data_IF_695379449102
#
_entry.id   IF_695379449102
#
_cell.length_a   1.000
_cell.length_b   1.000
_cell.length_c   1.000
_cell.angle_alpha   90.00
_cell.angle_beta   90.00
_cell.angle_gamma   90.00
#
_symmetry.space_group_name_H-M   'P 1'
#
loop_
_entity.id
_entity.type
_entity.pdbx_description
1 polymer ?
#
# COMPACT_ATOMS: atom_id res chain seq x y z
N UNK A 1 48.34 2.82 -1.26
CA UNK A 1 46.83 3.60 -1.63
C UNK A 1 45.94 2.36 -2.09
N UNK A 2 44.98 1.70 -1.16
CA UNK A 2 43.67 0.79 -1.06
C UNK A 2 43.10 0.53 0.11
N UNK A 3 42.15 0.91 -0.29
CA UNK A 3 41.00 0.83 1.17
C UNK A 3 39.87 1.46 1.28
N UNK A 4 38.95 1.34 0.14
CA UNK A 4 37.69 2.28 -0.27
C UNK A 4 36.78 0.80 -0.05
N UNK A 5 36.08 0.76 0.20
CA UNK A 5 34.72 -0.08 0.27
C UNK A 5 34.26 -0.85 1.50
N UNK A 6 34.35 -0.06 2.71
CA UNK A 6 33.31 -0.28 3.75
C UNK A 6 32.13 0.00 4.12
N UNK A 7 31.16 0.42 3.54
CA UNK A 7 30.33 1.37 3.20
C UNK A 7 28.81 0.53 2.77
N UNK A 8 28.91 -0.76 2.61
CA UNK A 8 27.88 -1.64 2.18
C UNK A 8 27.05 -2.54 3.14
N UNK A 9 27.07 -2.35 4.69
CA UNK A 9 26.48 -3.85 5.21
C UNK A 9 25.62 -3.12 6.33
N UNK A 10 25.01 -2.05 6.25
CA UNK A 10 23.96 -1.57 7.54
C UNK A 10 22.83 -0.52 6.79
N UNK A 11 22.57 -1.09 5.83
CA UNK A 11 21.10 -1.41 5.23
C UNK A 11 20.02 -2.00 5.94
N UNK A 12 19.10 -2.13 7.51
CA UNK A 12 18.35 -2.23 7.75
C UNK A 12 17.56 -2.64 6.59
N UNK A 13 17.32 -3.66 6.62
CA UNK A 13 16.03 -4.39 5.31
C UNK A 13 14.99 -4.07 6.36
N UNK A 14 14.37 -3.27 6.48
CA UNK A 14 13.15 -2.37 7.01
C UNK A 14 11.66 -3.42 6.51
N UNK A 15 11.80 -4.45 6.61
CA UNK A 15 10.47 -5.40 6.28
C UNK A 15 9.58 -4.73 7.25
N UNK A 16 9.02 -3.22 6.60
CA UNK A 16 7.70 -3.14 6.96
C UNK A 16 7.00 -3.86 5.87
N UNK A 17 5.50 -4.17 7.06
CA UNK A 17 4.50 -4.87 6.72
C UNK A 17 4.44 -4.38 5.31
N UNK A 18 4.10 -4.31 3.80
CA UNK A 18 3.46 -3.62 3.15
C UNK A 18 2.41 -4.06 2.23
N UNK A 19 1.16 -3.32 1.97
CA UNK A 19 0.54 -4.16 1.11
C UNK A 19 0.64 -4.58 0.02
N UNK A 20 0.26 -6.04 -0.67
CA UNK A 20 0.20 -6.44 -1.95
C UNK A 20 -0.08 -6.19 -2.83
N UNK A 21 0.94 -5.87 -3.63
CA UNK A 21 0.19 -5.13 -5.09
C UNK A 21 -1.48 -5.94 -5.82
N UNK A 22 -2.36 -5.74 -6.37
CA UNK A 22 -2.52 -4.29 -6.65
C UNK A 22 -2.84 -2.98 -5.55
N UNK A 23 -2.47 -3.69 -4.30
CA UNK A 23 -3.24 -2.48 -3.05
C UNK A 23 -1.69 -1.28 -2.63
N UNK A 24 -2.22 -0.34 -2.49
CA UNK A 24 -1.47 0.73 -2.30
C UNK A 24 -1.23 1.22 -0.51
N UNK A 25 -0.11 1.13 0.09
CA UNK A 25 0.07 1.76 1.66
C UNK A 25 -0.69 3.11 1.62
N UNK A 26 -1.41 3.04 2.84
CA UNK A 26 -2.33 4.17 3.60
C UNK A 26 -1.39 4.52 4.50
N UNK A 27 -0.77 5.79 4.74
CA UNK A 27 -0.06 6.25 5.62
C UNK A 27 -0.97 6.23 7.30
N UNK A 28 -1.19 5.58 8.26
CA UNK A 28 -2.29 5.29 9.18
C UNK A 28 -1.60 6.16 10.51
N UNK A 29 -2.26 6.79 11.04
CA UNK A 29 -1.84 7.43 12.44
C UNK A 29 -1.70 6.58 13.42
N UNK A 30 -1.93 5.40 13.17
CA UNK A 30 -1.95 4.27 14.36
C UNK A 30 -0.96 3.53 14.31
N UNK A 31 0.09 2.91 15.38
CA UNK A 31 0.55 2.47 15.57
C UNK A 31 -0.23 0.65 15.45
N UNK A 32 1.05 0.23 14.75
CA UNK A 32 0.71 -1.40 13.90
C UNK A 32 -0.76 -1.79 13.13
N UNK A 33 -1.43 -0.93 12.90
CA UNK A 33 -2.26 -0.68 12.01
C UNK A 33 -1.51 -0.52 10.40
N UNK A 34 -2.00 -1.57 9.56
CA UNK A 34 -1.79 -1.46 8.16
C UNK A 34 -2.79 -0.98 7.60
N UNK A 35 -2.95 0.21 6.97
CA UNK A 35 -4.06 0.59 5.85
C UNK A 35 -3.49 0.02 4.51
N UNK A 36 -4.26 -0.28 3.84
CA UNK A 36 -4.17 -0.40 2.11
C UNK A 36 -5.42 0.25 1.53
N UNK A 37 -5.08 0.94 0.38
CA UNK A 37 -6.10 0.77 -0.65
C UNK A 37 -6.43 0.32 -1.94
N UNK A 38 -7.05 0.19 -3.10
CA UNK A 38 -7.56 -0.21 -3.78
C UNK A 38 -8.18 0.63 -4.84
N UNK A 39 -7.85 1.18 -5.60
CA UNK A 39 -8.74 1.96 -6.30
C UNK A 39 -9.75 1.11 -7.46
N UNK A 40 -10.98 1.84 -7.27
CA UNK A 40 -12.24 0.51 -7.84
C UNK A 40 -13.25 1.58 -8.85
N UNK A 41 -14.15 1.06 -9.83
CA UNK A 41 -14.63 2.27 -10.12
C UNK A 41 -16.08 2.48 -8.95
N UNK A 42 -16.58 4.05 -9.28
CA UNK A 42 -17.02 4.90 -8.12
C UNK A 42 -16.00 5.01 -6.93
N UNK A 43 -14.93 4.36 -6.65
CA UNK A 43 -14.70 4.92 -5.05
C UNK A 43 -13.48 3.95 -5.12
N UNK A 44 -12.92 3.71 -3.63
CA UNK A 44 -11.70 3.25 -3.11
C UNK A 44 -12.51 1.63 -2.68
N UNK A 45 -11.55 0.62 -2.12
CA UNK A 45 -11.61 -0.07 -1.29
C UNK A 45 -10.78 0.17 0.15
N UNK A 46 -10.73 0.13 0.90
CA UNK A 46 -9.92 0.58 2.07
C UNK A 46 -9.96 -1.12 3.11
N UNK A 47 -8.87 -1.25 3.02
CA UNK A 47 -8.56 -2.78 3.79
C UNK A 47 -7.43 -2.05 5.29
N UNK A 48 -8.37 -2.21 6.16
CA UNK A 48 -7.07 -2.09 7.66
C UNK A 48 -6.93 -3.61 8.03
N UNK A 49 -6.01 -3.42 8.42
CA UNK A 49 -4.95 -4.82 8.82
C UNK A 49 -4.91 -4.63 10.29
N UNK A 50 -5.24 -5.11 11.73
CA UNK A 50 -4.84 -5.53 12.64
C UNK A 50 -4.26 -6.71 13.31
N UNK A 51 -2.83 -7.17 13.72
CA UNK A 51 -2.29 -8.62 13.71
C UNK A 51 -3.04 -9.78 13.27
N UNK A 52 -4.35 -10.41 13.56
CA UNK A 52 -4.94 -11.50 12.79
C UNK A 52 -6.37 -11.11 12.52
N UNK A 53 -6.83 -9.96 12.47
CA UNK A 53 -7.95 -9.14 11.86
C UNK A 53 -7.82 -8.51 10.58
N UNK A 54 -8.66 -8.49 10.01
CA UNK A 54 -8.87 -7.45 8.62
C UNK A 54 -9.98 -7.54 8.23
N UNK A 55 -10.34 -5.76 8.17
CA UNK A 55 -11.73 -5.91 7.19
C UNK A 55 -11.40 -4.68 5.90
N UNK A 56 -12.14 -4.94 4.64
CA UNK A 56 -12.66 -4.18 3.84
C UNK A 56 -13.64 -3.57 3.99
N UNK A 57 -13.55 -2.39 3.37
CA UNK A 57 -15.01 -1.38 3.48
C UNK A 57 -14.80 -0.58 2.05
N UNK A 58 -15.64 -0.78 1.26
CA UNK A 58 -15.86 0.15 0.77
C UNK A 58 -16.41 1.75 0.35
N UNK A 59 -15.54 2.80 0.05
CA UNK A 59 -15.36 4.70 0.01
C UNK A 59 -15.71 4.85 -1.12
N UNK A 60 -17.25 5.42 -1.26
CA UNK A 60 -17.57 6.30 -2.56
C UNK A 60 -16.58 7.21 -3.02
N UNK A 61 -16.51 7.21 -4.58
CA UNK A 61 -15.51 9.00 -4.55
C UNK A 61 -16.18 8.33 -6.51
N UNK A 62 -16.93 9.75 -6.93
CA UNK A 62 -17.37 9.73 -7.97
C UNK A 62 -16.59 9.94 -8.70
N UNK A 63 -15.22 10.36 -8.20
CA UNK A 63 -14.10 11.11 -9.54
C UNK A 63 -13.29 9.68 -9.68
N UNK A 64 -13.39 8.79 -9.50
CA UNK A 64 -12.60 7.47 -9.59
C UNK A 64 -13.79 6.45 -10.77
N UNK A 65 -14.56 7.30 -11.46
CA UNK A 65 -15.15 6.34 -12.82
C UNK A 65 -13.80 5.78 -13.57
N UNK A 66 -13.90 4.34 -13.92
CA UNK A 66 -13.37 3.30 -15.02
C UNK A 66 -13.49 3.86 -16.55
N UNK A 67 -12.90 4.74 -16.98
CA UNK A 67 -12.83 5.23 -18.30
C UNK A 67 -12.94 3.66 -19.44
N UNK A 68 -14.01 3.34 -19.25
CA UNK A 68 -13.58 2.13 -20.40
C UNK A 68 -13.49 3.05 -21.38
N UNK A 69 -12.23 2.28 -22.10
CA UNK A 69 -11.76 2.24 -22.98
C UNK A 69 -12.02 1.74 -24.22
N UNK A 70 -13.31 2.00 -25.00
CA UNK A 70 -14.28 1.17 -25.94
C UNK A 70 -13.77 0.81 -27.35
N UNK A 71 -12.17 1.03 -27.43
CA UNK A 71 -12.03 0.80 -28.84
C UNK A 71 -10.80 -0.11 -28.62
N UNK A 72 -11.19 -1.61 -27.87
CA UNK A 72 -10.15 -2.90 -28.28
C UNK A 72 -10.77 -3.56 -29.24
#
# INVERSE_FOLDING_TARGET
MKKVFLALALLPVLCFAKCVTPWEDVKSSVKDILVCRLEVPNGWLLQTSYWYTSTVIFVPDEKHEWVLDTNS
#
